data_IF_221288029762
#
_entry.id   IF_221288029762
#
_cell.length_a   1.000
_cell.length_b   1.000
_cell.length_c   1.000
_cell.angle_alpha   90.00
_cell.angle_beta   90.00
_cell.angle_gamma   90.00
#
_symmetry.space_group_name_H-M   'P 1'
#
loop_
_entity.id
_entity.type
_entity.pdbx_description
1 polymer ?
#
# COMPACT_ATOMS: atom_id res chain seq x y z
N UNK A 1 -17.17 10.58 -14.89
CA UNK A 1 -17.70 9.46 -14.21
C UNK A 1 -16.76 8.18 -14.04
N UNK A 2 -15.66 7.98 -14.69
CA UNK A 2 -14.79 7.24 -13.89
C UNK A 2 -13.90 7.61 -12.59
N UNK A 3 -14.32 9.21 -12.34
CA UNK A 3 -13.45 9.86 -10.99
C UNK A 3 -14.80 8.74 -9.62
N UNK A 4 -16.35 8.57 -10.36
CA UNK A 4 -17.00 7.78 -8.99
C UNK A 4 -16.27 6.28 -8.85
N UNK A 5 -15.82 5.90 -10.02
CA UNK A 5 -14.74 4.62 -9.57
C UNK A 5 -14.16 4.10 -9.07
N UNK A 6 -13.04 5.26 -9.45
CA UNK A 6 -11.80 5.32 -8.90
C UNK A 6 -11.79 5.87 -7.19
N UNK A 7 -12.92 6.84 -6.74
CA UNK A 7 -13.40 7.06 -5.36
C UNK A 7 -13.75 6.16 -4.92
N UNK A 8 -14.27 5.50 -5.49
CA UNK A 8 -15.15 4.62 -4.31
C UNK A 8 -13.93 3.32 -4.35
N UNK A 9 -13.24 2.88 -5.17
CA UNK A 9 -12.12 2.13 -4.88
C UNK A 9 -10.80 2.64 -3.88
N UNK A 10 -10.27 3.67 -4.06
CA UNK A 10 -9.91 4.30 -2.90
C UNK A 10 -10.37 4.20 -1.25
N UNK A 11 -11.63 4.52 -1.72
CA UNK A 11 -12.11 4.88 -0.09
C UNK A 11 -12.62 3.12 0.48
N UNK A 12 -12.88 2.13 -0.48
CA UNK A 12 -12.24 0.86 -0.09
C UNK A 12 -10.82 0.57 0.44
N UNK A 13 -10.01 1.15 -0.46
CA UNK A 13 -8.69 0.50 0.23
C UNK A 13 -8.41 1.35 1.32
N UNK A 14 -8.93 2.54 1.60
CA UNK A 14 -8.62 3.56 2.99
C UNK A 14 -9.09 2.41 3.59
N UNK A 15 -10.27 2.76 4.27
CA UNK A 15 -11.29 1.79 4.82
C UNK A 15 -10.13 0.18 5.46
N UNK A 16 -9.72 -0.40 4.58
CA UNK A 16 -8.52 -1.79 5.57
C UNK A 16 -7.36 -0.99 6.32
N UNK A 17 -7.36 0.28 6.23
CA UNK A 17 -6.22 0.83 7.05
C UNK A 17 -6.42 1.43 8.15
N UNK A 18 -7.86 1.83 7.87
CA UNK A 18 -8.20 2.43 8.94
C UNK A 18 -7.57 3.31 10.29
N UNK A 19 -7.40 2.41 11.40
CA UNK A 19 -6.56 2.63 12.32
C UNK A 19 -5.10 3.30 12.53
N UNK A 20 -4.80 2.39 11.38
CA UNK A 20 -3.04 2.40 10.93
C UNK A 20 -2.29 3.73 10.32
N UNK A 21 -3.38 4.39 9.86
CA UNK A 21 -3.15 5.48 8.62
C UNK A 21 -3.50 6.54 9.09
N UNK A 22 -4.21 6.89 10.71
CA UNK A 22 -5.00 8.38 11.06
C UNK A 22 -3.53 9.07 10.77
N UNK A 23 -2.62 8.83 10.82
CA UNK A 23 -1.86 9.94 10.90
C UNK A 23 -0.55 9.87 9.96
N UNK A 24 -1.02 9.21 8.89
CA UNK A 24 0.14 8.43 7.33
C UNK A 24 0.62 9.81 6.68
N UNK A 25 -0.07 10.88 6.89
CA UNK A 25 -0.27 12.48 6.30
C UNK A 25 0.44 13.37 6.80
N UNK A 26 1.64 13.96 6.82
CA UNK A 26 2.25 15.07 7.51
C UNK A 26 1.70 16.12 6.71
N UNK A 27 1.78 17.55 7.35
CA UNK A 27 1.50 18.39 7.00
C UNK A 27 0.12 19.05 6.74
N UNK A 28 -1.19 18.36 6.64
CA UNK A 28 -2.53 19.23 6.47
C UNK A 28 -2.81 20.09 6.62
N UNK A 29 -3.06 20.78 5.66
CA UNK A 29 -4.11 21.88 5.17
C UNK A 29 -5.33 21.97 6.27
N UNK A 30 -5.23 23.22 6.83
CA UNK A 30 -6.65 23.24 7.83
C UNK A 30 -7.84 22.96 6.81
N UNK A 31 -8.81 21.87 8.04
CA UNK A 31 -9.99 21.66 7.31
C UNK A 31 -9.71 19.91 6.78
N UNK A 32 -8.65 19.59 6.38
CA UNK A 32 -7.82 18.45 5.45
C UNK A 32 -7.95 17.54 6.41
N UNK A 33 -8.43 16.54 6.22
CA UNK A 33 -8.42 15.29 7.09
C UNK A 33 -7.47 14.08 6.33
N UNK A 34 -6.68 12.91 6.93
CA UNK A 34 -5.99 12.03 6.12
C UNK A 34 -6.83 11.39 5.20
N UNK A 35 -8.39 10.59 5.40
CA UNK A 35 -8.80 10.30 4.23
C UNK A 35 -8.82 11.33 3.10
N UNK A 36 -8.87 12.20 3.24
CA UNK A 36 -8.96 13.51 1.72
C UNK A 36 -7.59 13.59 1.17
N UNK A 37 -6.36 13.51 1.97
CA UNK A 37 -5.29 13.58 1.38
C UNK A 37 -4.97 12.24 0.63
N UNK A 38 -5.33 11.03 1.80
CA UNK A 38 -4.71 9.78 0.72
C UNK A 38 -5.79 9.59 -0.46
N UNK A 39 -7.13 10.61 -0.65
CA UNK A 39 -7.69 10.11 -1.79
C UNK A 39 -7.15 11.47 -2.89
N UNK A 40 -6.70 12.43 -2.04
CA UNK A 40 -6.65 13.31 -3.16
C UNK A 40 -4.89 13.10 -4.02
N UNK A 41 -4.01 12.22 -3.11
CA UNK A 41 -2.85 11.76 -3.50
C UNK A 41 -3.08 10.72 -4.50
N UNK A 42 -4.00 10.16 -4.75
CA UNK A 42 -4.05 8.72 -5.09
C UNK A 42 -5.22 9.05 -6.65
N UNK A 43 -5.83 9.92 -6.36
CA UNK A 43 -7.09 9.83 -7.34
C UNK A 43 -6.32 10.41 -8.74
N UNK A 44 -6.78 9.54 -9.63
CA UNK A 44 -6.64 10.11 -10.88
C UNK A 44 -4.69 9.63 -11.20
N UNK A 45 -4.03 9.23 -10.31
CA UNK A 45 -2.42 8.86 -10.54
C UNK A 45 -2.56 6.72 -10.89
N UNK A 46 -3.73 6.53 -10.34
CA UNK A 46 -3.96 4.66 -10.78
C UNK A 46 -5.19 4.64 -11.24
N UNK A 47 -5.64 4.36 -12.51
CA UNK A 47 -6.86 4.03 -12.99
C UNK A 47 -7.59 2.76 -12.63
N UNK A 48 -8.76 2.78 -11.42
CA UNK A 48 -9.06 1.77 -11.40
C UNK A 48 -10.34 2.08 -11.67
N UNK A 49 -11.13 0.63 -12.51
CA UNK A 49 -12.18 0.96 -12.73
C UNK A 49 -13.42 -0.65 -12.61
N UNK A 50 -14.33 -0.15 -11.40
CA UNK A 50 -14.80 -1.51 -11.12
C UNK A 50 -16.19 -1.13 -10.87
N UNK A 51 -17.37 -1.88 -11.23
CA UNK A 51 -18.30 -1.79 -11.11
C UNK A 51 -19.30 -1.30 -9.84
N UNK A 52 -20.58 -0.41 -10.07
CA UNK A 52 -21.44 0.08 -8.75
C UNK A 52 -21.72 -1.56 -8.06
N UNK A 53 -22.08 -2.33 -8.66
CA UNK A 53 -22.72 -3.81 -7.85
C UNK A 53 -21.41 -4.17 -7.48
N UNK A 54 -20.24 -4.14 -7.82
CA UNK A 54 -18.81 -5.12 -7.34
C UNK A 54 -18.54 -3.91 -5.75
N UNK A 55 -18.59 -2.54 -6.65
CA UNK A 55 -18.66 -1.61 -5.21
C UNK A 55 -19.43 -2.08 -3.87
N UNK A 56 -20.53 -2.26 -4.10
CA UNK A 56 -21.68 -2.74 -3.11
C UNK A 56 -21.31 -3.72 -2.31
N UNK A 57 -21.15 -4.49 -3.34
CA UNK A 57 -20.22 -6.06 -2.91
C UNK A 57 -18.65 -5.97 -1.82
N UNK A 58 -18.20 -5.00 -1.54
CA UNK A 58 -16.97 -4.48 -1.44
C UNK A 58 -15.82 -4.35 -2.21
N UNK A 59 -15.99 -4.43 -3.42
CA UNK A 59 -15.28 -4.52 -4.22
C UNK A 59 -13.68 -3.53 -4.27
N UNK A 60 -12.52 -4.06 -4.12
CA UNK A 60 -11.23 -3.20 -4.15
C UNK A 60 -10.28 -3.66 -4.88
N UNK A 61 -9.22 -3.01 -5.43
CA UNK A 61 -7.81 -3.35 -6.56
C UNK A 61 -6.86 -2.72 -5.72
N UNK A 62 -5.82 -3.45 -5.61
CA UNK A 62 -4.25 -2.87 -4.92
C UNK A 62 -3.72 -2.46 -6.47
N UNK A 63 -3.27 -1.45 -6.19
CA UNK A 63 -2.28 -0.63 -7.50
C UNK A 63 -1.50 0.16 -5.94
N UNK A 64 -0.79 0.62 -7.29
CA UNK A 64 0.85 1.04 -6.34
C UNK A 64 0.24 2.83 -5.86
N UNK A 65 -0.73 2.24 -4.98
CA UNK A 65 -0.90 3.66 -4.09
C UNK A 65 -0.10 4.18 -3.24
N UNK A 66 0.12 5.86 -3.37
CA UNK A 66 0.66 6.41 -2.12
C UNK A 66 0.00 6.07 -0.91
N UNK A 67 0.48 5.53 0.45
CA UNK A 67 -0.04 5.52 1.90
C UNK A 67 0.22 6.20 2.61
N UNK A 68 1.68 6.73 2.69
CA UNK A 68 2.02 7.53 3.40
C UNK A 68 3.21 9.19 2.99
N UNK A 69 2.56 9.87 3.80
CA UNK A 69 3.72 11.23 3.09
C UNK A 69 3.96 12.10 3.98
N UNK A 70 5.30 11.80 4.30
CA UNK A 70 5.84 12.55 5.05
C UNK A 70 7.41 13.26 4.69
N UNK A 71 7.97 13.58 5.96
CA UNK A 71 9.61 13.96 5.78
C UNK A 71 10.55 13.33 6.54
N UNK A 72 10.46 11.74 7.15
CA UNK A 72 11.02 10.93 7.60
C UNK A 72 11.75 10.56 5.91
N UNK A 73 13.00 9.60 5.16
CA UNK A 73 13.70 9.17 4.32
C UNK A 73 12.63 8.27 3.86
N UNK A 74 12.81 7.98 2.54
CA UNK A 74 12.08 7.29 1.75
C UNK A 74 12.80 5.59 1.91
N UNK A 75 12.16 4.33 2.25
CA UNK A 75 12.39 3.47 2.10
C UNK A 75 12.17 2.65 0.59
N UNK A 76 13.28 2.43 0.11
CA UNK A 76 13.23 2.42 -1.58
C UNK A 76 13.16 0.77 -1.22
N UNK A 77 12.19 0.29 -2.72
CA UNK A 77 12.09 -1.55 -2.21
C UNK A 77 12.37 -2.03 -3.74
N UNK A 78 12.93 -2.98 -4.46
CA UNK A 78 13.40 -3.86 -5.36
C UNK A 78 13.11 -5.27 -5.59
N UNK A 79 12.74 -5.98 -6.45
CA UNK A 79 12.63 -7.03 -6.83
C UNK A 79 13.95 -7.79 -7.38
N UNK A 80 14.78 -8.78 -6.44
CA UNK A 80 15.57 -9.44 -6.70
C UNK A 80 15.77 -10.28 -7.73
N UNK A 81 16.53 -11.37 -8.53
CA UNK A 81 16.59 -12.42 -9.30
C UNK A 81 15.16 -13.57 -8.87
N UNK A 82 15.44 -13.87 -7.64
CA UNK A 82 14.21 -14.75 -6.70
C UNK A 82 13.37 -14.64 -6.50
N UNK A 83 12.76 -13.19 -7.55
CA UNK A 83 11.66 -12.23 -7.09
C UNK A 83 11.37 -12.19 -5.46
N UNK A 84 12.28 -11.74 -4.85
CA UNK A 84 12.07 -11.45 -3.38
C UNK A 84 12.27 -9.80 -3.23
N UNK A 85 11.11 -9.14 -2.55
CA UNK A 85 11.39 -8.10 -2.23
C UNK A 85 12.23 -7.76 -1.13
N UNK A 86 13.19 -6.77 -1.80
CA UNK A 86 14.47 -6.25 -1.12
C UNK A 86 14.34 -4.67 -0.80
N UNK A 87 13.94 -4.41 0.63
CA UNK A 87 13.93 -3.24 1.10
C UNK A 87 15.41 -2.34 1.29
N UNK A 88 15.90 -0.83 1.04
CA UNK A 88 16.60 -0.56 1.24
C UNK A 88 17.28 -0.36 2.97
N UNK A 89 16.38 -0.71 3.58
CA UNK A 89 16.92 -1.03 5.01
C UNK A 89 18.26 -1.86 5.79
N UNK A 90 19.31 -1.40 5.81
CA UNK A 90 20.26 -2.16 5.92
C UNK A 90 20.31 -2.74 7.26
N UNK A 91 20.71 -4.22 7.15
CA UNK A 91 21.08 -4.94 8.40
C UNK A 91 22.36 -5.44 8.89
N UNK A 92 23.15 -5.12 8.01
CA UNK A 92 24.45 -5.65 8.37
C UNK A 92 25.21 -7.19 8.37
N UNK A 93 25.03 -7.42 9.24
CA UNK A 93 25.42 -8.99 9.30
C UNK A 93 24.23 -10.18 10.26
N UNK A 94 23.47 -8.81 10.84
CA UNK A 94 22.37 -9.85 11.51
C UNK A 94 21.61 -11.01 10.36
N UNK A 95 21.61 -12.07 10.83
CA UNK A 95 20.96 -13.34 10.58
C UNK A 95 19.68 -13.10 10.83
N UNK A 96 18.37 -12.97 10.33
CA UNK A 96 17.17 -13.09 11.17
C UNK A 96 16.71 -14.23 11.09
N UNK A 97 16.28 -14.79 12.46
CA UNK A 97 15.96 -16.64 12.51
C UNK A 97 14.51 -16.14 13.40
N UNK A 98 14.39 -17.94 13.75
CA UNK A 98 13.28 -17.91 15.17
C UNK A 98 13.46 -16.94 16.34
N UNK A 99 14.94 -17.22 16.67
CA UNK A 99 15.50 -17.02 18.28
C UNK A 99 16.01 -15.16 18.53
N UNK A 100 15.96 -14.87 17.25
CA UNK A 100 16.00 -12.59 16.66
C UNK A 100 15.48 -12.39 17.69
N UNK A 101 15.77 -11.14 18.41
CA UNK A 101 14.76 -10.76 19.05
C UNK A 101 14.85 -9.44 18.50
N UNK A 102 13.53 -8.48 19.07
CA UNK A 102 13.32 -7.23 18.96
C UNK A 102 14.67 -6.45 18.90
N UNK A 103 15.33 -6.68 20.24
CA UNK A 103 16.40 -5.95 20.86
C UNK A 103 17.29 -6.06 19.49
N UNK A 104 17.87 -6.93 18.95
CA UNK A 104 18.82 -7.25 18.11
C UNK A 104 18.47 -7.02 16.67
N UNK A 105 17.36 -7.04 16.38
CA UNK A 105 16.81 -6.31 14.89
C UNK A 105 16.88 -4.42 15.03
N UNK A 106 16.85 -4.43 16.48
CA UNK A 106 16.56 -2.81 16.35
C UNK A 106 18.20 -2.37 16.34
N UNK A 107 19.05 -2.85 17.04
CA UNK A 107 20.70 -2.24 17.53
C UNK A 107 20.86 -2.56 15.69
N UNK A 108 20.43 -3.51 14.63
CA UNK A 108 21.10 -4.03 13.97
C UNK A 108 20.43 -2.78 13.03
N UNK A 109 19.11 -2.27 12.81
CA UNK A 109 18.54 -1.66 11.79
C UNK A 109 19.12 -0.03 12.34
N UNK A 110 19.27 0.62 13.65
CA UNK A 110 19.69 1.76 13.82
C UNK A 110 21.06 1.88 13.62
N UNK A 111 21.89 0.55 13.73
CA UNK A 111 23.74 1.10 14.01
C UNK A 111 23.89 1.45 12.26
N UNK A 112 23.11 0.62 11.10
CA UNK A 112 23.15 0.58 9.53
C UNK A 112 22.62 1.44 8.98
N UNK A 113 21.55 2.45 9.53
CA UNK A 113 20.88 3.19 8.88
C UNK A 113 20.97 4.83 9.61
N UNK A 114 21.26 5.62 9.59
CA UNK A 114 21.64 6.87 10.33
C UNK A 114 20.20 8.09 10.40
N UNK A 115 18.74 6.78 9.79
CA UNK A 115 17.36 7.62 9.38
C UNK A 115 16.87 7.22 10.26
N UNK A 116 17.44 5.83 11.23
CA UNK A 116 16.34 5.42 12.31
C UNK A 116 17.18 5.59 13.46
N UNK A 117 16.03 5.37 14.59
CA UNK A 117 16.58 5.69 16.07
C UNK A 117 15.64 4.74 17.08
N UNK A 118 16.29 4.57 18.23
CA UNK A 118 15.54 3.97 19.25
C UNK A 118 14.07 4.76 19.60
N UNK A 119 13.07 3.75 19.74
CA UNK A 119 11.66 4.43 19.61
C UNK A 119 10.82 4.92 18.18
N UNK A 120 11.68 4.61 17.46
CA UNK A 120 10.89 4.22 15.67
C UNK A 120 10.02 3.60 15.94
N UNK A 121 9.09 3.27 14.93
CA UNK A 121 8.69 2.35 14.30
C UNK A 121 8.73 1.92 12.96
N UNK A 122 8.77 0.77 12.63
CA UNK A 122 9.09 0.58 11.04
C UNK A 122 7.39 -0.60 11.03
N UNK A 123 6.41 -0.28 10.42
CA UNK A 123 5.23 -1.01 10.09
C UNK A 123 5.59 -1.80 8.94
N UNK A 124 5.26 -3.15 8.83
CA UNK A 124 4.82 -3.71 7.25
C UNK A 124 4.11 -3.86 6.69
N UNK A 125 3.12 -3.26 5.95
CA UNK A 125 1.50 -3.70 5.09
C UNK A 125 1.84 -4.85 4.21
N UNK A 126 1.39 -5.92 4.30
CA UNK A 126 1.12 -6.66 3.30
C UNK A 126 -0.56 -6.75 3.13
N UNK A 127 -0.71 -6.44 1.90
CA UNK A 127 -2.45 -6.27 1.14
C UNK A 127 -2.86 -7.57 -0.14
N UNK A 128 -3.32 -8.34 0.45
CA UNK A 128 -3.88 -9.74 -0.47
C UNK A 128 -4.86 -9.34 -1.98
N UNK A 129 -4.60 -9.66 -2.58
CA UNK A 129 -5.90 -9.43 -3.98
C UNK A 129 -6.31 -10.84 -4.18
N UNK A 130 -7.64 -10.76 -3.82
CA UNK A 130 -8.42 -12.00 -4.41
C UNK A 130 -9.56 -12.08 -5.03
N UNK A 131 -10.10 -12.58 -5.84
CA UNK A 131 -11.50 -12.61 -6.67
C UNK A 131 -12.42 -13.55 -6.40
N UNK A 132 -13.59 -12.61 -5.61
CA UNK A 132 -14.78 -14.01 -5.12
C UNK A 132 -15.46 -14.83 -6.49
N UNK A 133 -15.00 -15.97 -6.29
CA UNK A 133 -15.93 -16.73 -7.24
C UNK A 133 -17.23 -16.81 -7.75
N UNK A 134 -17.68 -16.34 -7.09
CA UNK A 134 -19.60 -16.53 -7.33
C UNK A 134 -19.75 -14.92 -7.86
N UNK A 135 -19.52 -14.35 -7.00
CA UNK A 135 -20.10 -12.79 -7.40
C UNK A 135 -19.09 -12.21 -8.30
N UNK A 136 -17.64 -12.64 -8.82
CA UNK A 136 -16.73 -11.99 -9.21
C UNK A 136 -15.92 -11.08 -9.15
N UNK A 137 -16.25 -10.57 -7.58
CA UNK A 137 -15.79 -9.08 -7.35
C UNK A 137 -14.28 -9.27 -6.48
N UNK A 138 -13.70 -8.40 -6.90
CA UNK A 138 -12.82 -8.20 -6.34
C UNK A 138 -12.46 -7.79 -5.28
N UNK A 139 -11.55 -8.03 -4.05
CA UNK A 139 -11.59 -8.21 -3.16
C UNK A 139 -10.33 -7.79 -2.32
N UNK A 140 -9.82 -6.97 -1.69
CA UNK A 140 -8.97 -6.90 -0.70
C UNK A 140 -8.65 -6.70 0.93
N UNK A 141 -7.63 -7.61 1.59
CA UNK A 141 -7.69 -7.70 2.81
C UNK A 141 -5.74 -6.91 2.56
N UNK A 142 -5.74 -6.43 3.54
CA UNK A 142 -4.50 -5.15 4.00
C UNK A 142 -4.73 -5.61 5.82
N UNK A 143 -2.82 -5.94 5.93
CA UNK A 143 -2.70 -6.38 7.08
C UNK A 143 -1.46 -5.43 7.38
N UNK A 144 -1.20 -4.57 8.74
CA UNK A 144 -0.16 -4.10 9.20
C UNK A 144 0.05 -5.09 10.36
N UNK A 145 2.39 -5.09 10.16
CA UNK A 145 2.59 -5.36 10.93
C UNK A 145 4.22 -4.40 11.80
N UNK A 146 3.98 -4.09 13.20
CA UNK A 146 4.26 -2.92 13.53
C UNK A 146 5.40 -3.69 14.27
N UNK A 147 6.83 -3.21 14.68
CA UNK A 147 7.74 -3.23 15.18
C UNK A 147 8.14 -2.05 15.87
N UNK A 148 8.45 -1.62 17.07
CA UNK A 148 8.78 -0.04 17.97
C UNK A 148 10.57 -0.64 18.25
N UNK A 149 11.51 -0.28 17.67
CA UNK A 149 13.13 -0.58 17.48
C UNK A 149 13.21 0.17 18.98
N UNK A 150 13.26 -0.68 19.90
CA UNK A 150 13.88 -0.67 21.35
C UNK A 150 15.20 -2.38 21.71
N UNK A 151 16.15 -1.30 21.56
CA UNK A 151 17.44 -2.28 22.15
C UNK A 151 17.31 -3.19 23.01
N UNK A 152 16.42 -2.84 23.96
CA UNK A 152 16.50 -3.25 25.49
C UNK A 152 15.01 -4.37 25.60
N UNK A 153 14.19 -5.02 24.09
CA UNK A 153 13.59 -5.40 24.30
C UNK A 153 13.87 -6.96 23.43
N UNK A 154 13.88 -7.54 24.59
CA UNK A 154 13.89 -9.43 24.07
C UNK A 154 13.12 -10.15 24.04
N UNK A 155 11.64 -9.53 23.64
CA UNK A 155 11.10 -10.68 22.74
C UNK A 155 11.22 -10.71 21.59
N UNK A 156 10.94 -12.17 21.18
CA UNK A 156 11.20 -12.64 19.96
C UNK A 156 10.11 -11.83 18.70
N UNK A 157 11.10 -11.52 17.63
CA UNK A 157 10.94 -10.52 16.57
C UNK A 157 10.03 -11.27 15.82
N UNK A 158 9.63 -12.65 15.66
CA UNK A 158 8.76 -12.90 14.91
C UNK A 158 7.14 -13.25 16.05
N UNK A 159 7.46 -12.93 17.21
CA UNK A 159 6.41 -13.00 17.73
C UNK A 159 5.07 -11.80 17.86
N UNK A 160 5.97 -10.54 17.70
CA UNK A 160 5.72 -8.99 17.47
C UNK A 160 5.18 -8.86 16.07
N UNK A 161 6.17 -9.65 14.90
CA UNK A 161 5.83 -9.44 13.50
C UNK A 161 5.40 -10.38 12.35
N UNK A 162 5.10 -10.76 11.50
CA UNK A 162 5.06 -11.94 10.66
C UNK A 162 6.55 -11.89 10.18
N UNK A 163 7.06 -13.40 9.98
CA UNK A 163 8.17 -14.10 9.27
C UNK A 163 8.28 -12.91 7.51
N UNK A 164 7.17 -13.17 6.83
CA UNK A 164 6.77 -12.69 5.53
C UNK A 164 7.56 -11.51 5.85
N UNK A 165 7.83 -10.33 6.36
CA UNK A 165 8.21 -8.81 5.82
C UNK A 165 9.05 -8.60 6.67
N UNK A 166 9.70 -10.14 7.29
CA UNK A 166 10.41 -9.35 8.74
C UNK A 166 11.62 -10.35 8.56
N UNK A 167 12.61 -10.54 7.15
CA UNK A 167 13.34 -11.59 6.58
C UNK A 167 14.85 -10.73 5.94
N UNK A 168 15.65 -11.84 6.02
CA UNK A 168 17.02 -10.53 5.29
C UNK A 168 17.56 -11.80 4.04
N UNK A 169 17.78 -10.51 2.68
CA UNK A 169 18.64 -10.83 2.19
C UNK A 169 19.73 -10.17 1.35
N UNK A 170 20.63 -10.40 1.62
CA UNK A 170 22.14 -9.53 1.22
C UNK A 170 22.28 -8.60 1.91
N UNK A 171 22.23 -8.75 3.39
CA UNK A 171 22.08 -7.95 4.45
C UNK A 171 21.28 -7.14 4.44
N UNK A 172 19.97 -6.64 3.92
CA UNK A 172 18.64 -5.79 4.07
C UNK A 172 17.72 -6.64 4.14
N UNK A 173 16.84 -5.79 4.77
CA UNK A 173 15.76 -6.45 5.19
C UNK A 173 14.42 -6.92 3.97
N UNK A 174 14.28 -8.12 3.82
CA UNK A 174 13.31 -8.10 2.69
C UNK A 174 12.12 -9.21 3.26
N UNK A 175 11.33 -9.66 1.91
CA UNK A 175 10.67 -10.07 2.56
C UNK A 175 11.17 -11.83 2.41
N UNK A 176 10.28 -12.87 3.00
CA UNK A 176 10.96 -14.04 3.08
C UNK A 176 10.66 -14.96 2.37
N UNK A 177 9.63 -14.54 1.59
CA UNK A 177 9.16 -14.98 0.32
C UNK A 177 8.13 -14.23 -1.28
N UNK A 178 8.12 -15.13 -2.42
CA UNK A 178 7.46 -13.64 -3.08
C UNK A 178 6.21 -13.06 -3.00
N UNK A 179 6.14 -11.81 -3.20
CA UNK A 179 4.36 -11.03 -3.10
C UNK A 179 3.83 -11.60 -4.19
N UNK A 180 2.64 -12.47 -4.08
CA UNK A 180 2.06 -13.17 -4.67
C UNK A 180 0.31 -12.52 -5.27
N UNK A 181 -0.06 -11.97 -6.39
CA UNK A 181 -1.11 -11.50 -6.17
C UNK A 181 -1.75 -10.14 -4.90
N UNK A 182 -0.67 -9.36 -4.69
CA UNK A 182 -0.40 -8.66 -3.08
C UNK A 182 0.05 -7.06 -3.56
N UNK A 183 0.53 -6.64 -2.49
CA UNK A 183 0.97 -5.55 -2.22
C UNK A 183 2.12 -5.58 -1.00
N UNK A 184 2.86 -4.76 -0.86
CA UNK A 184 3.91 -4.80 0.63
C UNK A 184 4.41 -3.75 0.19
N UNK A 185 4.57 -3.07 1.70
CA UNK A 185 5.53 -1.88 2.19
C UNK A 185 5.83 -1.92 3.48
N UNK A 186 7.29 -1.26 3.55
CA UNK A 186 7.91 -0.75 4.71
C UNK A 186 7.43 0.92 4.99
N UNK A 187 7.07 1.27 5.83
CA UNK A 187 6.65 2.42 6.31
C UNK A 187 7.67 2.51 7.78
N UNK A 188 8.61 3.99 7.92
CA UNK A 188 8.97 4.35 8.75
C UNK A 188 8.31 5.48 9.63
N UNK A 189 7.94 5.26 11.03
CA UNK A 189 7.26 6.12 11.32
C UNK A 189 7.87 6.73 12.82
N UNK A 190 8.09 7.96 13.30
CA UNK A 190 8.79 8.42 14.56
C UNK A 190 7.75 9.71 15.23
N UNK A 191 7.55 9.38 16.65
CA UNK A 191 6.36 10.18 17.12
C UNK A 191 7.93 11.39 17.66
N UNK A 192 7.57 12.63 17.33
CA UNK A 192 7.97 13.81 17.65
C UNK A 192 7.66 14.23 19.15
N UNK A 193 8.98 14.82 19.78
CA UNK A 193 8.85 15.74 21.24
C UNK A 193 7.08 16.31 21.70
N UNK A 194 6.86 16.97 20.43
CA UNK A 194 5.71 17.34 20.61
C UNK A 194 4.20 16.53 20.61
N UNK A 195 4.45 15.44 20.48
CA UNK A 195 3.46 14.01 19.84
C UNK A 195 3.16 14.28 18.50
N UNK A 196 3.61 14.87 17.29
CA UNK A 196 3.58 14.40 16.04
C UNK A 196 4.08 13.56 15.36
N UNK A 197 3.42 12.73 14.07
CA UNK A 197 3.83 11.25 14.00
C UNK A 197 4.71 12.10 12.85
N UNK A 198 5.80 11.68 12.61
CA UNK A 198 6.72 11.83 11.34
C UNK A 198 6.19 11.06 10.63
N UNK A 199 6.76 10.75 9.39
CA UNK A 199 6.17 9.02 8.40
C UNK A 199 7.59 9.77 6.74
N UNK A 200 7.96 8.15 6.79
CA UNK A 200 8.20 7.94 5.43
C UNK A 200 7.26 8.31 4.26
N UNK A 201 7.52 8.96 3.25
CA UNK A 201 6.61 9.01 2.20
C UNK A 201 6.92 7.13 1.54
N UNK A 202 5.77 6.75 1.25
CA UNK A 202 5.50 5.60 0.46
C UNK A 202 4.63 4.90 0.04
N UNK A 203 4.72 4.24 -0.94
CA UNK A 203 3.75 3.34 -1.72
C UNK A 203 4.02 2.21 -2.05
N UNK A 204 2.97 1.33 -2.19
CA UNK A 204 2.69 0.30 -2.23
C UNK A 204 3.60 -0.32 -3.27
N UNK A 205 4.29 -1.50 -3.06
CA UNK A 205 5.23 -2.22 -4.21
C UNK A 205 3.65 -3.28 -4.48
N UNK A 206 3.50 -3.45 -6.12
CA UNK A 206 2.25 -4.04 -5.89
C UNK A 206 2.60 -5.83 -7.36
N UNK A 207 2.49 -6.50 -7.03
CA UNK A 207 2.34 -7.66 -7.52
C UNK A 207 0.72 -8.08 -7.65
N UNK A 208 -0.11 -7.61 -8.81
CA UNK A 208 -1.61 -8.00 -9.36
C UNK A 208 -1.78 -8.19 -10.22
N UNK A 209 -1.83 -9.24 -10.54
CA UNK A 209 -2.47 -9.69 -12.07
C UNK A 209 -3.86 -9.24 -12.76
N UNK A 210 -5.13 -8.98 -11.42
CA UNK A 210 -6.17 -8.57 -11.18
C UNK A 210 -6.31 -6.80 -11.92
N UNK A 211 -4.81 -6.42 -10.96
CA UNK A 211 -5.09 -4.38 -11.59
C UNK A 211 -4.85 -4.39 -13.58
N UNK A 212 -4.17 -4.85 -14.11
CA UNK A 212 -4.46 -4.78 -15.88
C UNK A 212 -5.63 -5.46 -16.20
N UNK A 213 -6.90 -6.23 -15.96
CA UNK A 213 -8.06 -6.24 -15.79
C UNK A 213 -9.01 -5.01 -15.34
N UNK A 214 -8.69 -4.64 -14.42
CA UNK A 214 -9.10 -3.58 -14.25
C UNK A 214 -8.82 -2.12 -14.57
N UNK A 215 -7.89 -2.01 -15.16
CA UNK A 215 -7.85 -1.00 -15.97
C UNK A 215 -8.03 -0.99 -17.80
N UNK A 216 -8.69 -2.02 -18.25
CA UNK A 216 -8.97 -2.20 -19.71
C UNK A 216 -9.92 -1.25 -19.78
N UNK A 217 -9.84 -1.03 -21.41
CA UNK A 217 -11.31 -0.25 -21.83
C UNK A 217 -12.63 -1.34 -21.65
N UNK A 218 -12.58 -2.33 -21.51
CA UNK A 218 -14.00 -3.01 -20.96
C UNK A 218 -14.19 -3.04 -19.46
N UNK A 219 -12.95 -2.73 -19.00
CA UNK A 219 -13.46 -2.25 -17.54
C UNK A 219 -13.80 -0.99 -17.17
N UNK A 220 -13.60 -0.20 -17.83
CA UNK A 220 -13.73 1.57 -17.99
C UNK A 220 -15.47 1.41 -18.62
N UNK A 221 -15.82 1.19 -20.00
CA UNK A 221 -17.31 0.77 -20.49
C UNK A 221 -18.09 -0.09 -19.20
N UNK A 222 -18.00 -0.61 -18.90
CA UNK A 222 -18.79 -1.77 -17.55
C UNK A 222 -19.10 -0.63 -16.44
N UNK A 223 -17.75 0.05 -15.80
CA UNK A 223 -17.84 1.06 -14.87
C UNK A 223 -18.56 2.30 -15.44
N UNK A 224 -18.80 2.62 -16.45
CA UNK A 224 -19.28 4.07 -16.59
C UNK A 224 -20.79 3.56 -16.91
N UNK A 225 -21.02 2.28 -17.45
CA UNK A 225 -22.45 1.78 -17.47
C UNK A 225 -23.33 1.90 -16.12
N UNK A 226 -22.31 1.26 -15.81
CA UNK A 226 -23.02 0.81 -14.22
C UNK A 226 -22.87 2.03 -13.35
N UNK A 227 -22.40 2.98 -13.55
CA UNK A 227 -22.93 4.24 -12.19
C UNK A 227 -23.22 5.30 -12.99
N UNK A 228 -23.19 5.09 -14.44
CA UNK A 228 -24.44 6.26 -15.10
C UNK A 228 -25.57 5.99 -16.00
N UNK A 229 -25.61 5.27 -15.93
CA UNK A 229 -26.47 4.53 -17.14
C UNK A 229 -26.02 4.90 -18.64
N UNK A 230 -26.82 4.19 -19.61
CA UNK A 230 -26.52 4.28 -21.18
C UNK A 230 -26.06 5.78 -21.93
N UNK A 231 -26.83 7.00 -21.35
CA UNK A 231 -26.45 8.00 -22.00
C UNK A 231 -25.57 8.79 -21.66
N UNK A 232 -24.74 8.10 -20.31
CA UNK A 232 -23.17 8.90 -19.89
C UNK A 232 -21.90 7.99 -20.85
N UNK A 233 -22.32 6.52 -21.20
CA UNK A 233 -21.36 5.85 -21.68
C UNK A 233 -21.52 6.27 -23.55
N UNK A 234 -22.67 7.24 -24.38
CA UNK A 234 -22.64 7.86 -25.94
C UNK A 234 -22.22 8.69 -25.73
N UNK A 235 -21.84 9.77 -24.37
CA UNK A 235 -21.03 10.96 -24.62
C UNK A 235 -20.07 10.96 -24.59
N UNK A 236 -19.25 10.25 -23.84
CA UNK A 236 -17.69 9.69 -24.39
C UNK A 236 -17.07 8.57 -25.41
N UNK A 237 -17.74 8.32 -25.53
CA UNK A 237 -17.73 7.52 -27.17
C UNK A 237 -17.66 8.27 -28.38
N UNK A 238 -18.43 9.48 -28.40
CA UNK A 238 -18.86 10.14 -29.49
C UNK A 238 -17.46 10.87 -30.13
N UNK A 239 -16.40 11.11 -29.44
CA UNK A 239 -15.09 12.24 -29.78
C UNK A 239 -14.87 11.65 -30.99
N UNK A 240 -15.18 9.91 -31.28
CA UNK A 240 -14.43 9.07 -32.30
C UNK A 240 -15.03 9.12 -33.79
N UNK A 241 -16.55 9.21 -33.46
CA UNK A 241 -17.99 8.15 -34.36
C UNK A 241 -17.72 10.14 -35.18
N UNK A 242 -17.52 10.96 -34.62
CA UNK A 242 -17.97 12.51 -35.40
C UNK A 242 -16.77 12.66 -36.47
N UNK A 243 -15.95 12.04 -36.82
CA UNK A 243 -14.77 12.24 -37.93
C UNK A 243 -14.66 11.51 -38.62
N UNK A 244 -16.06 10.94 -39.40
CA UNK A 244 -15.92 9.64 -40.08
C UNK A 244 -17.55 10.41 -40.99
N UNK A 245 -17.66 11.40 -41.26
CA UNK A 245 -18.87 11.27 -42.71
C UNK A 245 -18.26 12.61 -43.57
N UNK A 246 -18.33 12.40 -44.99
CA UNK A 246 -17.97 13.19 -46.06
C UNK A 246 -19.00 15.13 -45.70
#
# INVERSE_FOLDING_TARGET
MSVRAQWSNLGAIYRQFDSMLRRGFENLPAGMNVYNAFIQANLGVVKVYITKTMRLNGGAILAPYQITRGSLPSISMTKNASRILVSSINLGTLAIDANTTVAQFSQAVIDNNDSFAEGDQLTFFHGIQTIDTVTRTPRVTIRGYKVVLSIADDTKLWDVVIKLGFSMTDGHLATSEEITNGAAVWVHSREAADGTLKVSTQFFYVENSALATYQSNTAIIASVNSYGGINSAAVYLQPELNTVMP
#
